data_IF_311848070985
#
_entry.id   IF_311848070985
#
_cell.length_a   1.000
_cell.length_b   1.000
_cell.length_c   1.000
_cell.angle_alpha   90.00
_cell.angle_beta   90.00
_cell.angle_gamma   90.00
#
_symmetry.space_group_name_H-M   'P 1'
#
loop_
_entity.id
_entity.type
_entity.pdbx_description
1 polymer ?
#
# COMPACT_ATOMS: atom_id res chain seq x y z
N UNK A 1 17.74 1.49 7.72
CA UNK A 1 16.32 1.70 7.41
C UNK A 1 15.98 0.40 6.64
N UNK A 2 15.82 -0.23 7.69
CA UNK A 2 14.67 -1.60 7.18
C UNK A 2 13.23 -1.60 7.00
N UNK A 3 12.89 -0.43 5.72
CA UNK A 3 11.25 -0.33 5.70
C UNK A 3 10.80 -0.72 4.04
N UNK A 4 9.63 -1.45 4.09
CA UNK A 4 9.66 -1.44 2.68
C UNK A 4 8.59 -0.37 2.38
N UNK A 5 8.98 0.56 0.91
CA UNK A 5 8.65 1.38 0.99
C UNK A 5 7.63 0.69 -0.70
N UNK A 6 6.50 1.13 -0.96
CA UNK A 6 5.53 1.00 -1.43
C UNK A 6 5.36 2.52 -2.72
N UNK A 7 5.01 2.21 -3.18
CA UNK A 7 4.34 3.62 -4.08
C UNK A 7 3.43 3.33 -5.00
N UNK A 8 2.13 4.25 -4.83
CA UNK A 8 1.03 4.06 -5.79
C UNK A 8 0.41 4.80 -6.13
N UNK A 9 -0.07 4.88 -7.57
CA UNK A 9 -0.95 5.78 -8.17
C UNK A 9 -2.12 5.20 -7.91
N UNK A 10 -3.28 6.14 -7.04
CA UNK A 10 -4.83 6.15 -7.31
C UNK A 10 -5.57 7.17 -7.86
N UNK A 11 -6.37 7.55 -8.62
CA UNK A 11 -6.79 8.80 -9.38
C UNK A 11 -8.33 8.27 -9.48
N UNK A 12 -8.85 7.13 -9.68
CA UNK A 12 -10.28 6.66 -9.66
C UNK A 12 -10.78 5.63 -8.23
N UNK A 13 -12.09 5.36 -8.27
CA UNK A 13 -12.40 4.90 -7.56
C UNK A 13 -12.81 3.31 -7.60
N UNK A 14 -11.77 2.74 -8.79
CA UNK A 14 -11.04 1.54 -8.88
C UNK A 14 -10.12 1.42 -8.32
N UNK A 15 -9.44 2.93 -8.08
CA UNK A 15 -7.83 2.57 -7.43
C UNK A 15 -8.25 2.73 -5.64
N UNK A 16 -9.16 3.10 -5.59
CA UNK A 16 -9.61 2.99 -4.39
C UNK A 16 -9.75 1.50 -3.54
N UNK A 17 -10.81 1.05 -4.39
CA UNK A 17 -11.39 -0.33 -4.36
C UNK A 17 -9.92 -1.46 -4.35
N UNK A 18 -8.98 -1.16 -5.54
CA UNK A 18 -7.73 -2.38 -5.60
C UNK A 18 -6.95 -1.73 -4.05
N UNK A 19 -6.72 -0.53 -3.62
CA UNK A 19 -5.94 -0.12 -2.59
C UNK A 19 -6.71 -1.01 -0.95
N UNK A 20 -7.91 -1.15 -1.05
CA UNK A 20 -8.79 -2.03 -0.19
C UNK A 20 -8.00 -3.51 0.10
N UNK A 21 -8.34 -3.70 -1.03
CA UNK A 21 -8.04 -5.16 -1.42
C UNK A 21 -6.65 -5.82 -1.45
N UNK A 22 -5.60 -4.65 -1.78
CA UNK A 22 -4.35 -4.44 -1.78
C UNK A 22 -3.91 -4.95 0.21
N UNK A 23 -4.27 -3.84 0.46
CA UNK A 23 -4.07 -3.71 1.87
C UNK A 23 -4.33 -5.12 2.52
N UNK A 24 -5.58 -5.67 2.83
CA UNK A 24 -6.31 -7.05 2.40
C UNK A 24 -5.11 -8.25 2.28
N UNK A 25 -4.85 -8.57 0.78
CA UNK A 25 -4.11 -9.75 0.96
C UNK A 25 -2.58 -9.54 1.52
N UNK A 26 -1.77 -7.98 1.60
CA UNK A 26 -1.10 -7.46 2.24
C UNK A 26 -1.07 -8.51 3.60
N UNK A 27 -2.02 -7.59 4.41
CA UNK A 27 -2.63 -8.02 5.59
C UNK A 27 -2.81 -9.90 6.07
N UNK A 28 -3.48 -10.42 5.24
CA UNK A 28 -3.27 -11.81 5.20
C UNK A 28 -1.90 -12.60 5.13
N UNK A 29 -1.24 -12.52 4.00
CA UNK A 29 0.06 -12.72 3.98
C UNK A 29 0.84 -12.44 5.03
N UNK A 30 1.41 -11.27 5.69
CA UNK A 30 2.04 -10.26 6.05
C UNK A 30 1.68 -11.11 7.98
N UNK A 31 0.63 -11.62 8.01
CA UNK A 31 -0.03 -12.01 9.40
C UNK A 31 0.06 -11.27 10.19
N UNK A 32 -0.37 -9.76 10.69
CA UNK A 32 -0.66 -8.73 11.37
C UNK A 32 -1.53 -8.59 11.97
N UNK A 33 -2.67 -9.36 11.67
CA UNK A 33 -4.48 -10.11 11.80
C UNK A 33 -4.58 -11.02 12.77
N UNK A 34 -3.33 -12.02 12.82
CA UNK A 34 -2.88 -13.24 12.95
C UNK A 34 -1.85 -13.06 14.71
N UNK A 35 -2.96 -12.46 15.56
CA UNK A 35 -2.46 -12.58 17.53
C UNK A 35 -2.87 -11.62 18.22
N UNK A 36 -3.62 -11.81 18.86
CA UNK A 36 -4.19 -11.12 20.43
C UNK A 36 -4.52 -12.73 21.11
N UNK A 37 -3.66 -13.93 21.38
CA UNK A 37 -4.29 -15.12 22.05
C UNK A 37 -3.74 -14.72 23.63
N UNK A 38 -4.96 -14.27 24.31
CA UNK A 38 -5.73 -15.06 25.14
C UNK A 38 -7.01 -14.97 25.19
N UNK A 39 -7.97 -14.54 24.23
CA UNK A 39 -9.29 -14.60 23.80
C UNK A 39 -10.17 -15.18 22.48
N UNK A 40 -8.87 -15.02 21.60
CA UNK A 40 -9.89 -15.08 20.40
C UNK A 40 -9.43 -16.85 19.59
N UNK A 41 -9.35 -17.79 20.37
CA UNK A 41 -9.14 -18.92 19.78
C UNK A 41 -10.80 -19.80 20.25
N UNK A 42 -11.51 -19.73 18.65
CA UNK A 42 -12.80 -20.64 18.49
C UNK A 42 -11.86 -21.80 18.70
N UNK A 43 -12.35 -22.95 19.84
CA UNK A 43 -11.64 -24.14 20.60
C UNK A 43 -11.33 -25.15 19.52
N UNK A 44 -12.56 -24.94 18.73
CA UNK A 44 -12.24 -26.27 17.19
C UNK A 44 -11.78 -26.16 16.41
N UNK A 45 -11.00 -24.86 16.30
CA UNK A 45 -9.93 -24.51 14.76
C UNK A 45 -8.83 -24.62 15.48
N UNK A 46 -8.39 -24.65 17.07
CA UNK A 46 -6.87 -24.59 17.01
C UNK A 46 -6.51 -26.02 16.94
N UNK A 47 -7.27 -27.26 17.82
CA UNK A 47 -6.80 -27.81 17.99
C UNK A 47 -6.78 -29.09 16.39
N UNK A 48 -6.94 -28.68 15.76
CA UNK A 48 -6.67 -29.00 14.00
C UNK A 48 -5.41 -28.64 13.54
N UNK A 49 -4.93 -27.36 14.01
CA UNK A 49 -3.77 -27.23 13.53
C UNK A 49 -2.48 -27.47 14.38
N UNK A 50 -2.16 -28.36 14.59
CA UNK A 50 -1.64 -28.78 15.40
C UNK A 50 -0.26 -27.72 16.28
N UNK A 51 -0.23 -27.64 17.19
CA UNK A 51 0.38 -27.08 17.97
C UNK A 51 1.62 -27.25 18.31
N UNK A 52 2.11 -26.51 17.34
CA UNK A 52 3.87 -26.53 17.22
C UNK A 52 4.09 -25.38 17.33
N UNK A 53 3.27 -24.14 18.82
CA UNK A 53 3.81 -22.97 19.16
C UNK A 53 5.33 -22.62 19.56
N UNK A 54 6.13 -23.41 19.77
CA UNK A 54 7.61 -23.51 20.24
C UNK A 54 8.09 -23.15 18.95
N UNK A 55 7.83 -23.20 17.56
CA UNK A 55 8.39 -23.05 16.35
C UNK A 55 7.97 -21.63 15.83
N UNK A 56 7.10 -20.69 16.53
CA UNK A 56 6.43 -19.61 16.17
C UNK A 56 7.43 -18.55 16.66
N UNK A 57 7.67 -18.21 17.99
CA UNK A 57 8.46 -17.24 18.28
C UNK A 57 9.58 -16.92 17.08
N UNK A 58 10.20 -17.58 16.48
CA UNK A 58 11.50 -17.45 15.63
C UNK A 58 11.05 -17.00 14.14
N UNK A 59 9.56 -17.41 14.11
CA UNK A 59 9.29 -16.69 12.49
C UNK A 59 8.56 -14.56 12.87
N UNK A 60 8.12 -14.46 14.05
CA UNK A 60 7.95 -12.97 14.29
C UNK A 60 9.42 -11.98 13.95
N UNK A 61 10.25 -12.46 14.17
CA UNK A 61 11.58 -11.49 13.62
C UNK A 61 11.53 -10.46 12.42
N UNK A 62 11.14 -10.74 11.60
CA UNK A 62 11.30 -9.78 10.17
C UNK A 62 9.80 -9.23 9.44
N UNK A 63 8.56 -8.48 10.81
CA UNK A 63 7.96 -7.63 9.87
C UNK A 63 8.32 -6.49 9.91
N UNK A 64 9.32 -5.88 9.02
CA UNK A 64 9.26 -4.63 8.24
C UNK A 64 8.34 -3.94 7.99
N UNK A 65 8.21 -3.01 8.47
CA UNK A 65 7.50 -1.66 8.78
C UNK A 65 7.27 -1.47 7.44
N UNK A 66 6.39 -0.86 6.49
CA UNK A 66 5.52 -0.90 5.37
C UNK A 66 5.28 0.67 5.73
N UNK A 67 6.05 1.36 4.10
CA UNK A 67 5.32 2.38 4.14
C UNK A 67 5.06 2.22 2.90
N UNK A 68 3.47 3.27 2.78
CA UNK A 68 2.71 3.42 1.58
C UNK A 68 3.39 5.06 1.26
N UNK A 69 3.27 5.17 0.00
CA UNK A 69 3.57 6.59 -0.77
C UNK A 69 2.63 6.87 -1.66
N UNK A 70 1.39 7.33 -1.44
CA UNK A 70 0.24 7.32 -2.27
C UNK A 70 0.12 8.92 -3.13
N UNK A 71 0.52 8.58 -4.75
CA UNK A 71 0.06 9.40 -5.11
C UNK A 71 -1.47 9.33 -5.49
N UNK A 72 -1.90 10.84 -5.42
CA UNK A 72 -3.19 10.83 -5.69
C UNK A 72 -3.65 12.33 -5.52
N UNK A 73 -5.06 12.54 -6.18
CA UNK A 73 -5.89 13.99 -6.26
C UNK A 73 -6.45 14.10 -4.87
N UNK A 74 -7.02 15.38 -4.65
CA UNK A 74 -7.69 16.09 -3.52
C UNK A 74 -8.85 14.93 -3.10
N UNK A 75 -9.63 14.72 -4.33
CA UNK A 75 -11.08 13.59 -3.76
C UNK A 75 -10.43 12.73 -3.36
N UNK A 76 -9.87 11.98 -4.20
CA UNK A 76 -9.04 10.32 -3.46
C UNK A 76 -8.56 10.62 -1.92
N UNK A 77 -7.99 11.19 -2.02
CA UNK A 77 -7.05 11.59 -0.91
C UNK A 77 -7.92 11.03 0.16
N UNK A 78 -9.54 12.41 0.52
CA UNK A 78 -9.94 12.30 1.55
C UNK A 78 -10.46 11.18 1.93
N UNK A 79 -11.15 10.43 1.16
CA UNK A 79 -11.59 8.90 0.95
C UNK A 79 -10.89 7.80 1.71
N UNK A 80 -9.64 8.00 1.19
CA UNK A 80 -8.19 7.26 2.08
C UNK A 80 -7.51 7.75 3.44
N UNK A 81 -7.77 9.39 3.34
CA UNK A 81 -7.79 9.17 4.55
C UNK A 81 -8.53 8.71 5.44
N UNK A 82 -9.87 9.11 5.47
CA UNK A 82 -10.83 8.66 6.27
C UNK A 82 -10.89 7.08 6.70
N UNK A 83 -10.59 6.24 5.64
CA UNK A 83 -10.76 4.37 5.17
C UNK A 83 -9.52 4.27 6.03
N UNK A 84 -8.29 4.63 5.78
CA UNK A 84 -6.65 4.32 6.41
C UNK A 84 -7.06 4.34 7.81
N UNK A 85 -7.42 5.89 8.25
CA UNK A 85 -7.61 5.92 9.74
C UNK A 85 -8.96 5.21 10.65
N UNK A 86 -9.66 4.54 10.03
CA UNK A 86 -10.31 3.37 10.65
C UNK A 86 -9.49 2.08 11.24
N UNK A 87 -8.64 1.77 10.48
CA UNK A 87 -7.93 0.49 10.23
C UNK A 87 -7.26 0.62 11.43
N UNK A 88 -6.24 2.07 11.63
CA UNK A 88 -5.17 1.42 12.80
C UNK A 88 -4.30 0.78 12.61
N UNK A 89 -3.63 0.17 11.47
CA UNK A 89 -2.87 -0.62 11.73
C UNK A 89 -1.53 -0.44 12.13
N UNK A 90 -1.06 -1.48 12.13
CA UNK A 90 0.64 -1.46 13.24
C UNK A 90 1.55 -1.18 12.38
N UNK A 91 2.92 -1.00 12.00
CA UNK A 91 3.76 -1.00 11.35
C UNK A 91 3.76 -0.45 10.38
N UNK A 92 2.36 0.05 9.66
CA UNK A 92 2.16 0.77 8.11
C UNK A 92 2.32 2.11 8.48
N UNK A 93 3.11 3.21 7.54
CA UNK A 93 2.99 4.43 7.35
C UNK A 93 2.38 5.25 6.23
N UNK A 94 1.68 5.91 5.96
CA UNK A 94 1.02 6.06 4.91
C UNK A 94 1.38 7.85 4.99
N UNK A 95 1.99 8.00 3.42
CA UNK A 95 2.23 9.64 3.02
C UNK A 95 1.36 9.89 1.62
N UNK A 96 0.94 10.70 1.33
CA UNK A 96 0.01 11.22 0.70
C UNK A 96 0.74 12.68 -0.34
N UNK A 97 0.72 12.64 -1.89
CA UNK A 97 1.36 13.13 -2.74
C UNK A 97 0.27 13.44 -3.47
N UNK A 98 -0.19 14.96 -3.74
CA UNK A 98 -0.81 15.20 -5.02
C UNK A 98 -0.48 15.30 -6.39
N UNK A 99 -0.72 14.75 -7.38
CA UNK A 99 0.26 14.05 -8.44
C UNK A 99 -0.45 15.16 -9.28
N UNK A 100 -1.05 16.39 -9.60
CA UNK A 100 -1.30 16.75 -10.20
C UNK A 100 -0.38 18.16 -10.81
N UNK A 101 0.28 18.18 -9.98
CA UNK A 101 1.62 19.54 -9.81
C UNK A 101 2.48 18.80 -10.38
N UNK A 102 2.94 17.64 -10.54
CA UNK A 102 3.57 16.57 -11.31
C UNK A 102 3.65 16.33 -12.60
N UNK A 103 2.00 16.45 -13.47
CA UNK A 103 1.26 16.30 -14.65
C UNK A 103 1.90 16.94 -15.62
N UNK A 104 1.55 18.14 -14.98
CA UNK A 104 1.97 19.38 -15.77
C UNK A 104 3.27 19.74 -16.73
N UNK A 105 4.17 19.06 -15.59
CA UNK A 105 5.51 18.75 -16.28
C UNK A 105 5.79 18.10 -17.57
N UNK A 106 4.96 16.91 -17.19
CA UNK A 106 4.59 15.66 -17.89
C UNK A 106 4.33 15.64 -19.18
N UNK A 107 2.95 16.55 -19.34
CA UNK A 107 2.10 17.09 -20.76
C UNK A 107 3.35 17.41 -21.35
N UNK A 108 4.27 17.43 -21.69
CA UNK A 108 5.22 17.84 -23.01
C UNK A 108 5.54 16.04 -23.49
N UNK A 109 5.14 15.15 -22.83
CA UNK A 109 5.57 13.76 -23.37
C UNK A 109 4.36 13.47 -23.88
N UNK A 110 3.96 12.98 -25.21
CA UNK A 110 3.44 12.99 -26.63
C UNK A 110 2.95 11.59 -26.22
N UNK A 111 1.75 11.19 -25.36
CA UNK A 111 1.30 9.66 -25.41
C UNK A 111 -0.06 9.23 -25.81
N UNK A 112 0.06 8.29 -26.67
CA UNK A 112 -1.03 7.93 -27.24
C UNK A 112 -1.90 6.69 -26.55
N UNK A 113 -1.33 6.46 -25.14
CA UNK A 113 -1.66 5.59 -24.45
C UNK A 113 -2.92 6.07 -24.01
N UNK A 114 -4.56 5.82 -23.51
CA UNK A 114 -5.88 6.12 -23.30
C UNK A 114 -5.11 6.95 -21.79
N UNK A 115 -4.69 6.55 -20.76
CA UNK A 115 -4.31 7.13 -19.63
C UNK A 115 -3.26 8.67 -19.67
N UNK A 116 -3.13 8.66 -20.69
CA UNK A 116 -2.33 10.01 -21.04
C UNK A 116 -1.08 10.21 -20.67
N UNK A 117 -0.41 11.11 -19.94
CA UNK A 117 0.93 11.35 -19.42
C UNK A 117 0.85 10.68 -17.90
N UNK A 118 -0.22 10.15 -17.57
CA UNK A 118 -0.24 9.94 -15.63
C UNK A 118 0.83 8.46 -15.81
N UNK A 119 1.34 7.59 -16.60
CA UNK A 119 2.41 6.55 -16.62
C UNK A 119 3.82 7.08 -16.39
N UNK A 120 3.79 8.29 -16.80
CA UNK A 120 4.98 8.95 -16.53
C UNK A 120 5.50 9.67 -15.05
N UNK A 121 4.17 9.48 -14.57
CA UNK A 121 4.76 10.37 -13.07
C UNK A 121 5.94 8.91 -11.97
N UNK A 122 5.66 7.89 -12.48
CA UNK A 122 6.63 7.28 -11.97
C UNK A 122 8.41 7.62 -11.95
N UNK A 123 8.48 7.93 -13.18
CA UNK A 123 9.55 8.95 -13.71
C UNK A 123 9.92 9.83 -12.75
N UNK A 124 9.30 10.46 -12.07
CA UNK A 124 9.56 11.40 -11.30
C UNK A 124 9.26 11.29 -9.78
N UNK A 125 9.38 10.17 -9.40
CA UNK A 125 9.57 9.52 -8.14
C UNK A 125 10.44 10.09 -7.13
N UNK A 126 12.29 9.83 -7.75
CA UNK A 126 12.73 10.11 -6.98
C UNK A 126 13.50 11.95 -6.93
N UNK A 127 12.47 12.98 -7.26
CA UNK A 127 11.87 13.81 -7.05
C UNK A 127 10.69 14.33 -5.99
N UNK A 128 9.75 12.91 -6.07
CA UNK A 128 8.75 13.29 -5.11
C UNK A 128 8.82 12.49 -3.47
N UNK A 129 9.63 11.35 -3.66
CA UNK A 129 9.79 10.76 -2.45
C UNK A 129 10.91 11.18 -1.77
N UNK A 130 10.87 11.77 0.13
CA UNK A 130 11.68 11.57 0.49
C UNK A 130 13.06 11.23 0.29
N UNK A 131 14.67 12.07 0.07
CA UNK A 131 15.41 11.81 -0.34
C UNK A 131 15.92 10.69 1.02
N UNK A 132 15.54 9.84 1.92
CA UNK A 132 16.10 9.51 2.84
C UNK A 132 15.15 7.41 1.96
N UNK A 133 14.36 7.74 1.18
CA UNK A 133 14.01 6.59 0.38
C UNK A 133 14.79 5.62 -1.01
N UNK A 134 15.81 5.38 -0.57
CA UNK A 134 16.75 4.47 -0.91
C UNK A 134 16.00 3.36 -2.36
N UNK A 135 14.55 2.50 -1.98
CA UNK A 135 14.61 1.80 -2.92
C UNK A 135 12.91 1.75 -2.62
N UNK A 136 11.99 1.50 -3.85
CA UNK A 136 10.82 1.82 -3.73
C UNK A 136 10.07 0.70 -4.77
N UNK A 137 9.09 -0.10 -4.27
CA UNK A 137 8.20 -0.91 -5.43
C UNK A 137 6.85 -0.20 -5.70
N UNK A 138 7.40 0.14 -7.18
CA UNK A 138 6.11 1.46 -8.06
C UNK A 138 5.24 0.04 -8.23
N UNK A 139 3.94 0.91 -8.16
CA UNK A 139 2.70 -0.33 -8.77
C UNK A 139 1.89 1.30 -9.84
N UNK A 140 1.25 0.90 -10.33
CA UNK A 140 0.35 1.90 -11.14
C UNK A 140 -0.91 1.29 -12.01
N UNK A 141 -1.89 1.89 -11.24
CA UNK A 141 -3.22 1.55 -11.52
C UNK A 141 -3.97 2.47 -12.95
N UNK A 142 -4.28 1.89 -13.84
CA UNK A 142 -4.94 1.85 -14.87
C UNK A 142 -6.16 1.53 -15.43
N UNK A 143 -7.24 2.69 -15.25
CA UNK A 143 -8.31 2.19 -16.21
C UNK A 143 -8.44 2.26 -17.82
N UNK A 144 -7.75 0.47 -17.78
CA UNK A 144 -8.17 0.65 -19.16
C UNK A 144 -9.79 -0.38 -19.24
N UNK A 145 -10.33 0.38 -19.78
CA UNK A 145 -11.90 0.15 -20.36
C UNK A 145 -11.09 0.23 -21.70
N UNK A 146 -11.26 -0.55 -22.73
CA UNK A 146 -11.47 -1.01 -24.67
C UNK A 146 -13.01 -1.32 -24.40
#
# INVERSE_FOLDING_TARGET
DDKIHISILIDSERGLLYMDNLLKFLFYYQKPFHFDFKHCCISDLCDKIGDDSSHYKDRMLYIYPTVFHILTNNKSSSYLIHFLNMWKLHNVEYYFYEYNTYLDRLQRIVSKHPSGAKPFVKLLLPEILPPSVNKVCHHLLYDTIL
#
